data_IF_582328007453
#
_entry.id   IF_582328007453
#
_cell.length_a   1.000
_cell.length_b   1.000
_cell.length_c   1.000
_cell.angle_alpha   90.00
_cell.angle_beta   90.00
_cell.angle_gamma   90.00
#
_symmetry.space_group_name_H-M   'P 1'
#
loop_
_entity.id
_entity.type
_entity.pdbx_description
1 polymer ?
#
# COMPACT_ATOMS: atom_id res chain seq x y z
N UNK A 1 -7.41 5.72 12.40
CA UNK A 1 -6.51 6.92 11.77
C UNK A 1 -6.54 7.93 11.24
N UNK A 2 -6.00 9.14 11.64
CA UNK A 2 -5.73 10.34 10.97
C UNK A 2 -5.49 10.60 9.29
N UNK A 3 -5.51 11.12 8.26
CA UNK A 3 -5.18 11.13 7.01
C UNK A 3 -3.82 11.97 7.20
N UNK A 4 -2.65 11.85 6.62
CA UNK A 4 -1.38 12.47 6.31
C UNK A 4 -1.73 13.91 6.34
N UNK A 5 -1.31 15.31 7.05
CA UNK A 5 -1.35 16.37 6.97
C UNK A 5 -0.03 17.15 5.73
N UNK A 6 0.70 16.33 5.71
CA UNK A 6 2.08 16.73 5.03
C UNK A 6 2.74 15.56 3.68
N UNK A 7 3.54 15.83 2.58
CA UNK A 7 3.46 14.78 1.64
C UNK A 7 4.66 14.49 2.23
N UNK A 8 5.37 14.46 2.95
CA UNK A 8 6.79 13.62 3.61
C UNK A 8 5.88 12.88 4.97
N UNK A 9 4.82 13.08 5.61
CA UNK A 9 3.84 11.96 6.23
C UNK A 9 3.32 10.69 5.03
N UNK A 10 2.61 11.41 4.20
CA UNK A 10 2.03 10.22 2.86
C UNK A 10 3.74 9.21 2.40
N UNK A 11 4.30 10.17 2.18
CA UNK A 11 5.75 9.25 1.68
C UNK A 11 6.10 8.37 2.83
N UNK A 12 5.95 8.60 4.16
CA UNK A 12 6.56 7.86 5.18
C UNK A 12 5.10 6.51 5.29
N UNK A 13 3.97 7.07 5.44
CA UNK A 13 2.76 6.22 5.24
C UNK A 13 2.98 5.00 3.88
N UNK A 14 3.17 4.92 2.67
CA UNK A 14 3.16 4.80 1.40
C UNK A 14 5.00 3.67 1.62
N UNK A 15 5.75 4.14 2.22
CA UNK A 15 7.19 2.92 2.95
C UNK A 15 6.44 2.30 3.94
N UNK A 16 6.31 2.48 5.11
CA UNK A 16 5.23 1.60 5.95
C UNK A 16 4.80 0.76 5.22
N UNK A 17 3.81 0.84 4.57
CA UNK A 17 3.39 -0.39 3.69
C UNK A 17 3.89 -1.21 2.56
N UNK A 18 4.88 -0.57 2.58
CA UNK A 18 5.90 -1.19 1.37
C UNK A 18 6.83 -2.15 2.50
N UNK A 19 7.02 -1.93 3.56
CA UNK A 19 8.24 -2.76 4.37
C UNK A 19 7.02 -3.80 5.18
N UNK A 20 5.85 -3.68 5.47
CA UNK A 20 4.80 -4.51 5.44
C UNK A 20 4.42 -5.56 4.29
N UNK A 21 4.76 -5.32 3.27
CA UNK A 21 3.84 -5.71 2.21
C UNK A 21 5.83 -7.22 2.03
N UNK A 22 6.85 -6.55 1.96
CA UNK A 22 8.14 -7.38 2.14
C UNK A 22 8.31 -7.82 3.48
N UNK A 23 7.98 -8.09 4.51
CA UNK A 23 8.18 -8.62 5.44
C UNK A 23 6.92 -9.82 5.35
N UNK A 24 5.55 -9.38 4.98
CA UNK A 24 4.83 -10.34 4.43
C UNK A 24 5.57 -11.48 3.74
N UNK A 25 5.95 -11.13 2.44
CA UNK A 25 6.05 -11.83 1.91
C UNK A 25 7.49 -12.60 1.73
N UNK A 26 8.18 -12.08 2.94
CA UNK A 26 9.37 -13.17 3.55
C UNK A 26 8.97 -14.38 4.52
N UNK A 27 8.11 -13.88 5.12
CA UNK A 27 7.20 -14.94 6.02
C UNK A 27 6.58 -15.65 5.14
N UNK A 28 6.03 -15.16 4.54
CA UNK A 28 5.29 -16.53 3.32
C UNK A 28 6.31 -17.57 2.80
N UNK A 29 7.52 -16.84 2.55
CA UNK A 29 8.52 -17.77 1.17
C UNK A 29 9.06 -19.05 2.75
N UNK A 30 9.22 -18.42 3.74
CA UNK A 30 10.06 -19.39 4.98
C UNK A 30 8.78 -20.34 5.25
N UNK A 31 7.48 -19.98 5.54
CA UNK A 31 6.50 -21.01 5.97
C UNK A 31 5.98 -21.64 4.60
N UNK A 32 6.31 -22.19 4.32
CA UNK A 32 6.21 -23.18 3.09
C UNK A 32 4.99 -24.18 2.62
N UNK A 33 4.10 -24.46 3.75
CA UNK A 33 3.24 -24.75 3.95
C UNK A 33 1.82 -24.46 4.04
N UNK A 34 1.50 -23.57 4.20
CA UNK A 34 0.54 -22.44 4.04
C UNK A 34 0.31 -20.92 3.69
N UNK A 35 1.27 -20.58 2.68
CA UNK A 35 0.91 -19.32 2.08
C UNK A 35 1.45 -19.09 0.94
N UNK A 36 1.12 -19.57 -0.21
CA UNK A 36 1.66 -19.94 -2.07
C UNK A 36 0.34 -19.16 -1.80
N UNK A 37 -0.60 -19.20 -1.57
CA UNK A 37 -1.76 -18.23 -2.09
C UNK A 37 -1.03 -16.59 -1.86
N UNK A 38 -0.84 -16.78 -0.85
CA UNK A 38 -0.12 -14.84 -0.73
C UNK A 38 0.71 -14.67 -1.68
N UNK A 39 1.78 -15.75 -1.36
CA UNK A 39 2.90 -15.22 -3.09
C UNK A 39 2.67 -14.95 -4.09
N UNK A 40 1.08 -15.69 -4.71
CA UNK A 40 0.42 -15.04 -5.76
C UNK A 40 0.11 -13.98 -6.26
N UNK A 41 0.13 -13.10 -5.15
CA UNK A 41 -0.70 -11.47 -5.40
C UNK A 41 0.61 -10.76 -4.55
N UNK A 42 1.46 -10.88 -3.59
CA UNK A 42 1.95 -10.18 -2.77
C UNK A 42 3.35 -9.53 -3.66
N UNK A 43 3.80 -10.09 -4.74
CA UNK A 43 4.68 -10.24 -5.69
C UNK A 43 3.98 -8.84 -6.59
N UNK A 44 2.76 -8.32 -7.08
CA UNK A 44 2.12 -7.62 -7.97
C UNK A 44 2.28 -6.34 -6.66
N UNK A 45 1.25 -6.47 -6.03
CA UNK A 45 1.11 -5.78 -4.48
C UNK A 45 2.75 -4.74 -4.30
N UNK A 46 3.71 -5.61 -4.08
CA UNK A 46 5.03 -5.28 -3.93
C UNK A 46 5.36 -4.07 -4.70
N UNK A 47 5.21 -4.25 -6.33
CA UNK A 47 5.87 -3.66 -7.42
C UNK A 47 4.70 -2.64 -7.35
N UNK A 48 3.56 -2.50 -7.38
CA UNK A 48 2.54 -1.31 -7.47
C UNK A 48 2.87 -0.79 -6.13
N UNK A 49 3.20 -0.65 -4.89
CA UNK A 49 3.25 0.04 -3.69
C UNK A 49 4.79 0.62 -4.48
N UNK A 50 5.65 0.19 -4.60
CA UNK A 50 7.01 1.11 -4.83
C UNK A 50 7.18 1.41 -6.65
N UNK A 51 5.99 1.26 -7.15
CA UNK A 51 5.73 2.47 -8.26
C UNK A 51 5.04 3.58 -8.05
N UNK A 52 3.82 3.47 -6.74
CA UNK A 52 3.94 4.24 -6.41
C UNK A 52 4.29 5.40 -5.64
N UNK A 53 4.92 4.74 -4.60
CA UNK A 53 6.18 5.44 -3.91
C UNK A 53 7.11 6.44 -4.22
N UNK A 54 7.51 5.92 -6.15
CA UNK A 54 8.64 6.20 -6.74
C UNK A 54 8.10 7.67 -7.49
N UNK A 55 6.36 7.66 -7.55
CA UNK A 55 5.80 8.48 -8.32
C UNK A 55 5.90 9.54 -7.31
N UNK A 56 5.39 9.19 -5.97
CA UNK A 56 5.06 10.12 -4.86
C UNK A 56 6.30 11.31 -4.59
N UNK A 57 7.42 10.48 -4.55
CA UNK A 57 8.78 11.03 -4.03
C UNK A 57 9.17 11.82 -5.33
N UNK A 58 8.65 11.83 -6.74
CA UNK A 58 8.95 12.62 -7.93
C UNK A 58 8.13 14.31 -7.45
N UNK A 59 8.33 15.35 -8.74
CA UNK A 59 7.98 16.30 -8.54
C UNK A 59 6.42 16.62 -9.45
N UNK A 60 6.00 15.26 -9.88
CA UNK A 60 4.47 15.03 -11.01
C UNK A 60 3.35 14.36 -10.23
N UNK A 61 3.62 13.74 -8.77
CA UNK A 61 2.74 12.93 -8.42
C UNK A 61 1.77 14.22 -7.80
N UNK A 62 0.00 13.88 -8.41
CA UNK A 62 -1.04 14.55 -8.73
C UNK A 62 -1.72 14.03 -7.31
N UNK A 63 -2.45 14.46 -6.31
CA UNK A 63 -3.66 13.90 -5.71
C UNK A 63 -5.05 13.77 -6.68
N UNK A 64 -5.85 12.77 -6.94
CA UNK A 64 -6.59 12.99 -7.98
C UNK A 64 -7.86 12.35 -7.07
N UNK A 65 -8.93 12.19 -7.33
CA UNK A 65 -10.15 11.69 -7.02
C UNK A 65 -10.77 10.66 -7.46
N UNK A 66 -9.82 9.28 -7.64
CA UNK A 66 -9.81 8.57 -8.79
C UNK A 66 -9.14 7.13 -7.51
N UNK A 67 -9.37 5.68 -7.43
CA UNK A 67 -8.75 4.95 -6.93
C UNK A 67 -6.98 4.27 -7.35
N UNK A 68 -6.21 4.36 -6.44
CA UNK A 68 -5.17 4.05 -6.83
C UNK A 68 -5.07 2.55 -7.37
N UNK A 69 -4.48 2.24 -8.88
CA UNK A 69 -4.58 0.73 -9.15
C UNK A 69 -4.31 -0.26 -8.30
N UNK A 70 -3.44 -0.43 -7.49
CA UNK A 70 -3.48 -1.32 -6.43
C UNK A 70 -4.59 -1.60 -5.45
N UNK A 71 -5.61 -0.60 -5.51
CA UNK A 71 -6.88 -1.27 -4.53
C UNK A 71 -7.62 -2.42 -5.04
N UNK A 72 -7.04 -2.46 -7.03
CA UNK A 72 -7.76 -3.72 -7.32
C UNK A 72 -7.43 -5.17 -6.68
N UNK A 73 -5.91 -5.33 -6.21
CA UNK A 73 -5.14 -6.20 -5.22
C UNK A 73 -5.57 -6.39 -4.31
N UNK A 74 -5.64 -5.20 -3.40
CA UNK A 74 -5.81 -4.82 -2.16
C UNK A 74 -7.16 -5.50 -1.86
N UNK A 75 -8.20 -4.74 -2.52
CA UNK A 75 -9.60 -5.15 -2.30
C UNK A 75 -9.92 -6.84 -3.24
N UNK A 76 -9.48 -7.47 -3.59
CA UNK A 76 -9.75 -9.03 -3.60
C UNK A 76 -9.15 -9.62 -2.28
N UNK A 77 -8.31 -9.14 -1.24
CA UNK A 77 -7.48 -10.04 -0.58
C UNK A 77 -8.89 -10.08 0.84
N UNK A 78 -8.70 -10.48 1.69
CA UNK A 78 -9.41 -10.56 3.29
C UNK A 78 -7.84 -9.99 4.29
N UNK A 79 -8.82 -10.10 5.32
CA UNK A 79 -7.65 -9.27 6.50
C UNK A 79 -6.57 -10.33 6.89
N UNK A 80 -7.32 -11.90 7.06
CA UNK A 80 -5.77 -12.97 6.35
C UNK A 80 -4.91 -13.02 5.91
N UNK A 81 -5.74 -12.55 4.33
CA UNK A 81 -4.51 -12.93 4.04
C UNK A 81 -3.95 -11.56 3.48
N UNK A 82 -4.07 -10.15 3.93
CA UNK A 82 -3.69 -9.27 4.09
C UNK A 82 -3.70 -8.44 5.08
N UNK A 83 -3.18 -8.28 6.60
CA UNK A 83 -3.51 -8.03 7.73
C UNK A 83 -3.56 -6.74 8.06
N UNK A 84 -2.31 -6.31 7.09
CA UNK A 84 -2.22 -4.44 6.62
C UNK A 84 -3.45 -3.93 5.58
N UNK A 85 -4.02 -4.20 5.52
CA UNK A 85 -5.27 -3.79 4.33
C UNK A 85 -5.42 -2.69 4.80
N UNK A 86 -5.90 -2.03 5.69
CA UNK A 86 -6.12 -1.17 6.51
C UNK A 86 -4.93 0.13 6.26
N UNK A 87 -3.56 0.09 6.02
CA UNK A 87 -2.69 1.04 5.15
C UNK A 87 -3.22 1.19 3.78
N UNK A 88 -3.31 0.39 3.08
CA UNK A 88 -4.12 0.57 1.79
C UNK A 88 -5.11 1.77 1.46
N UNK A 89 -6.10 1.39 2.29
CA UNK A 89 -7.55 2.18 2.17
C UNK A 89 -7.11 3.58 2.52
N UNK A 90 -6.06 3.58 3.55
CA UNK A 90 -5.48 5.37 4.31
C UNK A 90 -5.10 5.83 3.33
N UNK A 91 -3.93 5.21 2.56
CA UNK A 91 -3.09 5.50 1.25
C UNK A 91 -4.12 6.09 0.43
N UNK A 92 -5.08 5.11 -0.26
CA UNK A 92 -6.03 5.39 -1.08
C UNK A 92 -7.09 6.54 -0.68
N UNK A 93 -7.37 6.57 0.44
CA UNK A 93 -8.20 7.58 1.20
C UNK A 93 -7.43 9.32 0.94
N UNK A 94 -6.29 9.41 1.04
CA UNK A 94 -5.55 10.24 1.19
C UNK A 94 -5.05 10.80 -0.53
N UNK A 95 -4.81 9.77 -1.58
CA UNK A 95 -4.38 10.08 -2.76
C UNK A 95 -5.99 10.67 -3.80
N UNK A 96 -6.72 10.23 -3.05
CA UNK A 96 -8.47 10.39 -3.62
C UNK A 96 -8.85 12.16 -2.92
N UNK A 97 -8.75 12.43 -1.57
CA UNK A 97 -9.13 13.48 -0.92
C UNK A 97 -7.91 14.44 -0.73
N UNK A 98 -6.88 14.43 -1.16
CA UNK A 98 -5.32 15.05 -0.59
C UNK A 98 -5.00 14.78 0.72
N UNK A 99 -4.05 15.71 0.88
CA UNK A 99 -3.57 15.77 2.75
C UNK A 99 -4.99 16.46 3.55
N UNK A 100 -5.18 16.04 4.91
CA UNK A 100 -5.79 16.68 5.30
C UNK A 100 -5.23 17.98 5.74
N UNK A 101 -6.18 18.94 6.29
CA UNK A 101 -6.09 19.72 6.59
C UNK A 101 -6.13 19.86 8.40
N UNK A 102 -4.92 20.81 8.51
CA UNK A 102 -4.62 20.43 10.17
C UNK A 102 -5.48 21.38 11.24
#
# INVERSE_FOLDING_TARGET
MKRPTTKEAYIYLVQSALDDVIDLKMSAEYDMDDMGAVLSFIGELEKEVTQLLSDIKSSSYEFKDEDLPLMNIVNAQNDFMLPFKSLFMRINDTHRKGLEQS
#
